data_IF_704505683635
#
_entry.id   IF_704505683635
#
_cell.length_a   1.000
_cell.length_b   1.000
_cell.length_c   1.000
_cell.angle_alpha   90.00
_cell.angle_beta   90.00
_cell.angle_gamma   90.00
#
_symmetry.space_group_name_H-M   'P 1'
#
loop_
_entity.id
_entity.type
_entity.pdbx_description
1 polymer ?
#
# COMPACT_ATOMS: atom_id res chain seq x y z
N UNK A 1 1.90 -9.14 -7.22
CA UNK A 1 1.48 -7.74 -6.80
C UNK A 1 0.01 -7.96 -5.91
N UNK A 2 0.25 -6.61 -4.85
CA UNK A 2 -0.31 -7.28 -3.73
C UNK A 2 -2.16 -7.44 -4.10
N UNK A 3 -2.61 -6.85 -5.49
CA UNK A 3 -3.85 -7.31 -5.68
C UNK A 3 -4.11 -8.47 -6.41
N UNK A 4 -3.14 -9.24 -7.10
CA UNK A 4 -2.86 -10.28 -7.17
C UNK A 4 -3.13 -11.70 -6.71
N UNK A 5 -2.16 -11.08 -5.47
CA UNK A 5 -1.96 -12.40 -3.76
C UNK A 5 -3.58 -12.26 -3.36
N UNK A 6 -4.42 -10.91 -3.20
CA UNK A 6 -5.54 -10.90 -2.78
C UNK A 6 -6.30 -11.94 -3.75
N UNK A 7 -6.70 -11.66 -4.81
CA UNK A 7 -7.41 -12.26 -6.03
C UNK A 7 -7.21 -13.93 -5.71
N UNK A 8 -5.78 -13.94 -5.70
CA UNK A 8 -5.27 -15.97 -5.39
C UNK A 8 -5.72 -16.36 -4.41
N UNK A 9 -5.53 -15.73 -2.98
CA UNK A 9 -6.11 -15.63 -1.86
C UNK A 9 -7.56 -16.48 -1.53
N UNK A 10 -8.48 -15.00 -2.05
CA UNK A 10 -9.71 -15.04 -1.90
C UNK A 10 -10.80 -15.08 -2.84
N UNK A 11 -10.09 -15.61 -4.32
CA UNK A 11 -10.96 -15.20 -5.32
C UNK A 11 -11.64 -14.41 -5.95
N UNK A 12 -11.38 -12.92 -5.52
CA UNK A 12 -11.99 -11.49 -5.92
C UNK A 12 -10.87 -10.36 -5.22
N UNK A 13 -10.87 -9.40 -6.10
CA UNK A 13 -10.05 -8.12 -5.86
C UNK A 13 -10.79 -7.10 -6.07
N UNK A 14 -11.08 -5.84 -4.86
CA UNK A 14 -11.66 -4.74 -5.10
C UNK A 14 -10.54 -3.85 -5.05
N UNK A 15 -10.71 -2.33 -5.12
CA UNK A 15 -10.52 -1.38 -4.84
C UNK A 15 -11.05 -0.35 -4.63
N UNK A 16 -10.83 0.16 -3.66
CA UNK A 16 -11.90 1.40 -3.11
C UNK A 16 -11.02 2.80 -2.91
N UNK A 17 -11.16 3.96 -3.12
CA UNK A 17 -10.69 5.02 -2.80
C UNK A 17 -11.25 6.19 -1.74
N UNK A 18 -10.93 6.26 -0.21
CA UNK A 18 -11.41 6.83 0.33
C UNK A 18 -10.93 8.12 0.15
N UNK A 19 -11.11 9.25 1.00
CA UNK A 19 -10.93 10.53 1.29
C UNK A 19 -9.30 10.90 1.31
N UNK A 20 -8.25 11.69 0.34
CA UNK A 20 -7.02 11.65 0.97
C UNK A 20 -6.91 12.64 2.34
N UNK A 21 -5.91 11.46 2.60
CA UNK A 21 -5.69 12.34 4.32
C UNK A 21 -3.91 12.50 4.53
N UNK A 22 -4.03 13.74 4.65
CA UNK A 22 -2.22 14.84 4.84
C UNK A 22 -1.73 14.69 3.50
N UNK A 23 -2.58 14.81 2.59
CA UNK A 23 -1.56 14.19 0.99
C UNK A 23 -1.62 13.38 0.76
N UNK A 24 -1.64 12.41 1.75
CA UNK A 24 -1.63 10.60 1.02
C UNK A 24 -3.00 10.16 0.88
N UNK A 25 -2.93 9.40 -0.60
CA UNK A 25 -3.98 8.69 -1.14
C UNK A 25 -4.28 7.68 -0.26
N UNK A 26 -5.03 6.99 0.15
CA UNK A 26 -6.10 6.24 0.92
C UNK A 26 -6.78 5.17 0.28
N UNK A 27 -6.22 4.28 0.21
CA UNK A 27 -7.09 2.93 -0.92
C UNK A 27 -7.29 2.26 -0.06
N UNK A 28 -8.45 1.61 0.37
CA UNK A 28 -8.84 0.10 0.47
C UNK A 28 -9.21 -0.99 -0.44
N UNK A 29 -8.13 -2.18 0.08
CA UNK A 29 -8.41 -3.25 -1.27
C UNK A 29 -9.08 -4.03 -0.34
N UNK A 30 -9.88 -4.65 -0.75
CA UNK A 30 -11.25 -5.41 -0.67
C UNK A 30 -11.37 -6.93 -1.48
N UNK A 31 -11.43 -7.94 -0.79
CA UNK A 31 -12.30 -8.99 -1.59
C UNK A 31 -13.65 -9.19 -1.10
N UNK A 32 -14.20 -10.10 -2.08
CA UNK A 32 -15.84 -10.34 -1.79
C UNK A 32 -16.65 -9.33 -2.89
N UNK A 33 -17.64 -9.09 -2.90
CA UNK A 33 -18.75 -8.40 -3.49
C UNK A 33 -18.96 -7.14 -3.20
N UNK A 34 -19.80 -6.17 -3.85
CA UNK A 34 -20.11 -4.34 -3.53
C UNK A 34 -20.41 -5.01 -2.08
N UNK A 35 -21.32 -5.66 -1.80
CA UNK A 35 -22.18 -5.47 -0.68
C UNK A 35 -21.81 -6.33 0.65
N UNK A 36 -20.50 -7.32 0.05
CA UNK A 36 -19.82 -7.98 1.12
C UNK A 36 -18.35 -7.95 1.10
N UNK A 37 -17.73 -6.76 1.61
CA UNK A 37 -16.92 -6.34 1.27
C UNK A 37 -16.00 -6.86 2.72
N UNK A 38 -14.80 -7.41 2.26
CA UNK A 38 -13.77 -7.46 3.62
C UNK A 38 -12.47 -7.18 3.22
N UNK A 39 -12.24 -6.31 4.05
CA UNK A 39 -10.77 -5.26 3.67
C UNK A 39 -10.03 -6.41 3.98
N UNK A 40 -8.74 -6.33 3.13
CA UNK A 40 -7.41 -6.89 2.94
C UNK A 40 -6.20 -6.23 3.64
N UNK A 41 -6.46 -5.16 2.80
CA UNK A 41 -5.18 -3.81 2.78
C UNK A 41 -5.54 -2.45 2.83
N UNK A 42 -4.98 -1.77 4.08
CA UNK A 42 -5.18 -0.06 3.58
C UNK A 42 -4.09 0.23 3.10
N UNK A 43 -3.99 1.08 1.97
CA UNK A 43 -2.72 1.48 1.56
C UNK A 43 -2.77 3.08 1.47
N UNK A 44 -2.00 3.58 2.22
CA UNK A 44 -1.39 4.80 2.24
C UNK A 44 -0.59 5.46 1.45
N UNK A 45 -0.48 5.92 -0.10
CA UNK A 45 0.61 5.76 -0.90
C UNK A 45 0.60 7.83 -1.18
N UNK A 46 2.41 8.38 -0.78
CA UNK A 46 2.06 9.16 -0.98
C UNK A 46 3.49 9.16 -2.29
N UNK A 47 2.99 9.75 -3.34
CA UNK A 47 3.51 10.19 -4.81
C UNK A 47 4.74 10.94 -5.19
N UNK A 48 5.63 10.79 -5.37
CA UNK A 48 6.86 11.77 -5.97
C UNK A 48 6.31 13.29 -6.68
N UNK A 49 6.17 13.58 -6.24
CA UNK A 49 5.47 15.44 -6.62
C UNK A 49 6.07 15.52 -8.22
N UNK A 50 7.24 15.15 -8.58
CA UNK A 50 7.16 15.21 -10.11
C UNK A 50 8.09 13.99 -11.01
N UNK A 51 6.85 12.87 -11.20
CA UNK A 51 7.06 11.55 -11.80
C UNK A 51 7.89 12.07 -13.03
N UNK A 52 8.63 11.40 -13.39
CA UNK A 52 9.45 11.06 -14.86
C UNK A 52 8.17 11.15 -15.87
N UNK A 53 8.72 11.84 -17.35
CA UNK A 53 7.95 12.14 -18.31
C UNK A 53 6.96 10.75 -18.83
N UNK A 54 8.34 9.96 -19.07
CA UNK A 54 7.37 8.54 -19.18
C UNK A 54 6.35 7.95 -18.63
N UNK A 55 6.59 8.03 -17.00
CA UNK A 55 5.42 7.61 -16.31
C UNK A 55 4.29 8.67 -16.37
N UNK A 56 4.11 9.79 -16.69
CA UNK A 56 2.88 10.63 -16.85
C UNK A 56 1.92 10.12 -16.94
N UNK A 57 1.56 9.71 -18.34
CA UNK A 57 0.01 8.96 -18.79
C UNK A 57 -0.36 7.88 -17.75
N UNK A 58 0.99 7.11 -17.12
CA UNK A 58 0.18 6.14 -16.21
C UNK A 58 -0.02 6.79 -14.79
N UNK A 59 0.70 7.74 -14.25
CA UNK A 59 0.15 8.34 -12.98
C UNK A 59 -1.24 9.56 -13.44
N UNK A 60 -1.56 9.98 -14.18
CA UNK A 60 -2.44 10.07 -14.56
C UNK A 60 -3.92 8.88 -14.19
N UNK A 61 -3.94 8.64 -14.62
CA UNK A 61 -4.56 6.79 -14.41
C UNK A 61 -4.87 6.91 -13.42
N UNK A 62 -3.48 6.60 -12.84
CA UNK A 62 -3.57 6.18 -10.99
C UNK A 62 -4.47 7.39 -10.59
N UNK A 63 -4.16 8.95 -10.89
CA UNK A 63 -4.16 9.72 -10.31
C UNK A 63 -6.46 9.58 -10.02
N UNK A 64 -6.29 9.38 -11.76
CA UNK A 64 -8.12 9.09 -11.84
C UNK A 64 -8.46 7.98 -11.10
N UNK A 65 -7.89 7.20 -10.32
CA UNK A 65 -8.15 6.46 -9.38
C UNK A 65 -8.06 4.61 -9.57
N UNK A 66 -7.26 4.51 -10.82
CA UNK A 66 -6.71 3.30 -11.31
C UNK A 66 -5.77 2.07 -10.38
N UNK A 67 -5.88 1.25 -10.38
CA UNK A 67 -5.23 -0.19 -8.98
C UNK A 67 -2.99 0.78 -10.22
N UNK A 68 -2.40 0.77 -9.25
CA UNK A 68 -1.13 1.74 -9.03
C UNK A 68 -0.46 0.51 -9.68
N UNK A 69 -0.07 -0.78 -9.25
CA UNK A 69 0.61 -2.01 -10.37
C UNK A 69 -0.10 -2.45 -11.63
N UNK A 70 -1.50 -2.51 -11.77
CA UNK A 70 -1.90 -3.35 -12.96
C UNK A 70 -1.98 -1.86 -13.82
N UNK A 71 -1.74 -0.61 -13.35
CA UNK A 71 -1.60 0.30 -14.32
C UNK A 71 -0.25 0.61 -15.33
N UNK A 72 0.65 0.48 -14.24
CA UNK A 72 1.90 0.42 -14.52
C UNK A 72 2.19 -0.80 -15.23
N UNK A 73 1.85 -1.88 -14.88
CA UNK A 73 1.94 -3.40 -15.73
C UNK A 73 1.33 -2.79 -17.33
N UNK A 74 0.11 -2.56 -17.51
CA UNK A 74 -0.37 -2.77 -18.43
C UNK A 74 0.49 -1.33 -19.47
N UNK A 75 0.76 -0.53 -19.04
CA UNK A 75 1.93 0.30 -19.68
C UNK A 75 3.23 0.21 -20.14
N UNK A 76 3.42 -1.95 -19.60
CA UNK A 76 4.61 -2.34 -20.09
C UNK A 76 5.84 -2.13 -18.90
N UNK A 77 5.22 -1.35 -18.30
CA UNK A 77 6.75 -1.26 -16.86
C UNK A 77 6.70 -2.34 -16.11
N UNK A 78 7.81 -2.61 -15.54
CA UNK A 78 8.14 -3.68 -14.62
C UNK A 78 8.30 -3.12 -13.10
N UNK A 79 7.18 -3.45 -12.25
CA UNK A 79 7.04 -2.81 -11.33
C UNK A 79 8.27 -3.76 -9.97
N UNK A 80 9.07 -3.05 -8.83
CA UNK A 80 9.75 -3.27 -8.19
C UNK A 80 9.12 -2.82 -6.30
N UNK A 81 9.31 -3.55 -5.61
CA UNK A 81 9.37 -2.87 -4.37
C UNK A 81 10.35 -2.98 -2.99
N UNK A 82 11.00 -1.98 -3.15
CA UNK A 82 12.02 -1.75 -2.27
C UNK A 82 11.55 -2.06 -0.59
N UNK A 83 11.21 -2.57 0.22
CA UNK A 83 10.98 -2.40 1.54
C UNK A 83 12.16 -1.58 2.52
N UNK A 84 11.31 -0.81 2.80
CA UNK A 84 12.48 0.08 3.88
C UNK A 84 12.00 -0.47 5.63
N UNK A 85 10.44 -0.93 5.72
CA UNK A 85 10.52 -1.43 6.95
C UNK A 85 9.10 -2.11 7.39
N UNK A 86 9.30 -2.91 8.24
CA UNK A 86 7.85 -4.08 8.65
C UNK A 86 7.91 -3.73 10.10
N UNK A 87 6.83 -3.87 10.30
CA UNK A 87 6.71 -3.73 12.00
C UNK A 87 5.20 -4.47 12.14
N UNK A 88 4.87 -4.46 13.32
CA UNK A 88 3.13 -4.49 13.92
C UNK A 88 3.20 -3.39 15.07
N UNK A 89 2.31 -2.62 14.40
CA UNK A 89 1.73 -1.01 14.79
C UNK A 89 0.44 -1.03 15.32
N UNK A 90 0.07 -0.50 16.51
CA UNK A 90 -0.95 -0.24 17.41
C UNK A 90 -1.56 0.99 16.50
N UNK A 91 -3.16 0.87 15.65
CA UNK A 91 -3.87 1.38 14.85
C UNK A 91 -5.16 2.02 15.99
N UNK A 92 -4.97 3.32 15.66
CA UNK A 92 -6.26 3.89 16.54
C UNK A 92 -7.33 3.91 16.09
N UNK A 93 -8.53 4.10 16.74
CA UNK A 93 -9.84 3.94 16.66
C UNK A 93 -10.49 4.47 15.14
N UNK A 94 -10.05 5.30 14.93
CA UNK A 94 -10.72 6.35 13.85
C UNK A 94 -10.05 5.40 11.98
N UNK A 95 -8.44 5.61 12.58
CA UNK A 95 -7.60 4.43 11.41
C UNK A 95 -8.67 3.11 11.12
N UNK A 96 -9.36 2.39 12.53
CA UNK A 96 -9.60 0.94 12.53
C UNK A 96 -10.92 1.44 11.44
N UNK A 97 -11.71 2.60 12.11
CA UNK A 97 -13.25 2.32 11.07
C UNK A 97 -12.75 2.31 9.40
N UNK A 98 -11.49 3.02 9.08
CA UNK A 98 -11.27 3.44 7.53
C UNK A 98 -11.43 1.44 7.21
N UNK A 99 -10.77 0.52 7.83
CA UNK A 99 -10.80 -0.70 7.37
C UNK A 99 -12.15 -1.44 7.31
N UNK A 100 -13.16 -1.50 8.07
CA UNK A 100 -14.16 -1.88 8.20
C UNK A 100 -14.11 -3.30 9.79
N UNK A 101 -12.72 -3.10 9.84
CA UNK A 101 -12.60 -4.16 10.80
C UNK A 101 -13.23 -3.67 12.33
N UNK A 102 -13.94 -4.96 13.32
CA UNK A 102 -13.98 -4.76 14.18
C UNK A 102 -12.67 -4.72 15.20
N UNK A 103 -12.63 -3.87 16.37
CA UNK A 103 -11.37 -4.31 17.12
C UNK A 103 -10.65 -5.36 16.79
N UNK A 104 -9.35 -5.58 16.25
CA UNK A 104 -8.26 -6.63 16.21
C UNK A 104 -8.68 -7.55 17.74
N UNK A 105 -9.65 -8.90 17.60
CA UNK A 105 -9.53 -9.91 18.94
C UNK A 105 -8.35 -9.90 19.97
N UNK A 106 -7.05 -9.67 19.49
CA UNK A 106 -6.20 -9.33 20.03
C UNK A 106 -5.15 -8.11 19.89
N UNK A 107 -5.60 -7.21 21.06
CA UNK A 107 -4.71 -5.82 20.88
C UNK A 107 -4.45 -5.12 19.62
N UNK A 108 -5.71 -4.42 19.25
CA UNK A 108 -5.41 -3.37 18.01
C UNK A 108 -4.21 -2.91 17.96
N UNK A 109 -3.90 -4.14 16.96
CA UNK A 109 -2.60 -3.41 15.88
C UNK A 109 -2.52 -4.26 14.62
N UNK A 110 -1.91 -3.53 13.41
CA UNK A 110 -1.63 -4.48 11.92
C UNK A 110 -0.30 -4.38 11.89
N UNK A 111 0.02 -5.85 10.83
CA UNK A 111 0.99 -5.90 10.17
C UNK A 111 1.35 -4.52 9.02
N UNK A 112 2.27 -4.02 9.18
CA UNK A 112 2.91 -3.05 8.25
C UNK A 112 3.65 -2.84 7.83
N UNK A 113 3.81 -2.65 6.14
CA UNK A 113 4.62 -2.84 5.15
C UNK A 113 4.99 -1.33 4.86
N UNK A 114 6.08 -0.62 4.69
CA UNK A 114 6.76 0.13 4.25
C UNK A 114 7.77 -0.13 3.16
N UNK A 115 7.23 0.75 2.09
CA UNK A 115 7.92 -0.22 1.08
C UNK A 115 8.29 1.51 0.02
N UNK A 116 9.72 1.40 -0.96
CA UNK A 116 9.26 2.44 -1.81
C UNK A 116 8.89 1.50 -3.43
N UNK A 117 8.09 2.30 -4.17
CA UNK A 117 7.20 1.20 -4.90
C UNK A 117 8.09 2.19 -6.52
N UNK A 118 8.97 0.80 -7.21
CA UNK A 118 9.88 1.34 -8.67
C UNK A 118 8.97 1.03 -9.67
N UNK A 119 9.02 1.34 -10.94
CA UNK A 119 8.96 1.16 -11.72
C UNK A 119 10.30 1.04 -12.89
N UNK A 120 10.25 0.07 -13.79
CA UNK A 120 11.59 -0.34 -14.62
C UNK A 120 11.13 -0.01 -16.13
N UNK A 121 11.70 0.03 -17.28
CA UNK A 121 12.02 -0.03 -18.23
C UNK A 121 12.91 0.55 -18.73
N UNK A 122 13.76 -0.28 -19.82
CA UNK A 122 15.03 0.15 -20.78
C UNK A 122 15.62 -0.19 -19.98
N UNK A 123 15.77 -0.61 -18.60
CA UNK A 123 17.14 -0.16 -17.79
C UNK A 123 17.26 0.60 -16.88
N UNK A 124 15.99 1.61 -17.26
CA UNK A 124 15.96 2.83 -16.35
C UNK A 124 15.31 2.36 -15.31
N UNK A 125 15.48 2.71 -13.79
CA UNK A 125 14.24 2.54 -12.69
C UNK A 125 14.03 4.29 -12.47
N UNK A 126 12.46 3.64 -12.01
CA UNK A 126 12.00 5.61 -11.25
C UNK A 126 11.53 5.05 -10.16
N UNK A 127 11.50 5.85 -9.04
CA UNK A 127 10.88 6.06 -8.01
C UNK A 127 9.44 6.44 -7.96
N UNK A 128 8.42 5.65 -7.90
CA UNK A 128 7.08 6.00 -8.38
C UNK A 128 6.22 6.88 -7.03
N UNK A 129 6.66 5.88 -5.89
CA UNK A 129 5.52 6.13 -5.16
C UNK A 129 6.64 5.40 -3.41
N UNK A 130 6.00 6.22 -2.44
CA UNK A 130 6.34 5.26 -1.03
C UNK A 130 4.80 4.79 -0.52
N UNK A 131 4.99 3.88 -0.22
CA UNK A 131 3.69 3.17 0.38
C UNK A 131 3.55 2.26 1.45
N UNK A 132 3.15 2.57 2.52
CA UNK A 132 2.48 1.80 3.43
C UNK A 132 1.20 1.00 3.44
N UNK A 133 1.58 -0.55 3.63
CA UNK A 133 0.44 -0.87 3.46
C UNK A 133 -0.06 -1.64 5.10
N UNK A 134 -1.21 -1.51 5.85
CA UNK A 134 -1.68 -2.36 6.84
C UNK A 134 -2.56 -3.69 6.43
N UNK A 135 -2.11 -4.51 7.16
CA UNK A 135 -2.47 -5.91 6.63
C UNK A 135 -3.19 -6.46 7.47
N UNK A 136 -5.09 -7.02 6.82
CA UNK A 136 -5.65 -7.59 7.57
C UNK A 136 -4.56 -9.06 7.70
N UNK A 137 -5.27 -9.49 9.64
CA UNK A 137 -4.47 -10.64 9.84
C UNK A 137 -4.87 -11.84 9.36
N UNK A 138 -6.23 -12.13 9.04
CA UNK A 138 -6.21 -12.89 7.84
C UNK A 138 -5.88 -13.02 6.72
N UNK A 139 -4.84 -12.03 6.07
CA UNK A 139 -4.61 -11.81 4.89
C UNK A 139 -2.86 -12.29 4.67
N UNK A 140 -2.25 -11.01 5.73
CA UNK A 140 -0.68 -11.16 5.94
C UNK A 140 -0.36 -11.14 7.27
N UNK A 141 0.67 -11.47 8.22
CA UNK A 141 1.04 -11.21 9.71
C UNK A 141 2.27 -10.85 9.60
N UNK A 142 3.13 -10.33 10.20
CA UNK A 142 4.03 -9.69 10.59
C UNK A 142 5.30 -10.80 9.57
N UNK A 143 5.03 -12.10 9.96
CA UNK A 143 5.84 -13.16 9.88
C UNK A 143 5.73 -13.55 8.39
N UNK A 144 4.35 -13.09 8.11
CA UNK A 144 4.60 -13.76 6.36
C UNK A 144 5.26 -12.25 5.81
N UNK A 145 5.16 -11.43 6.15
CA UNK A 145 5.56 -9.72 5.69
C UNK A 145 7.35 -10.47 5.30
N UNK A 146 7.85 -10.96 6.57
CA UNK A 146 8.92 -11.13 6.67
C UNK A 146 9.76 -12.07 5.73
N UNK A 147 9.11 -13.13 5.70
CA UNK A 147 9.36 -13.96 4.70
C UNK A 147 8.88 -13.61 3.20
N UNK A 148 8.13 -12.98 2.89
CA UNK A 148 8.05 -12.35 1.71
C UNK A 148 8.89 -11.46 1.07
N UNK A 149 9.31 -10.83 1.87
CA UNK A 149 10.25 -9.73 2.05
C UNK A 149 11.44 -9.39 3.17
N UNK A 150 12.17 -10.61 2.81
CA UNK A 150 13.50 -10.78 3.79
C UNK A 150 14.49 -9.43 3.55
N UNK A 151 14.75 -8.90 2.54
CA UNK A 151 15.26 -7.37 2.31
C UNK A 151 14.83 -6.28 2.64
N UNK A 152 15.54 -5.66 3.37
CA UNK A 152 15.39 -4.09 3.58
C UNK A 152 16.73 -3.13 3.49
N UNK A 153 16.17 -2.29 2.77
CA UNK A 153 16.68 -0.98 2.72
C UNK A 153 16.87 0.02 3.51
N UNK A 154 18.56 0.92 3.80
CA UNK A 154 17.88 1.75 4.82
C UNK A 154 17.20 2.96 4.50
N UNK A 155 16.22 3.37 5.68
CA UNK A 155 15.36 4.40 5.28
C UNK A 155 16.12 6.00 4.55
N UNK A 156 16.01 6.54 3.30
CA UNK A 156 16.67 7.60 2.93
C UNK A 156 15.73 9.06 3.73
N UNK A 157 16.17 9.99 3.90
CA UNK A 157 15.75 11.50 4.49
C UNK A 157 13.62 11.52 4.05
N UNK A 158 13.82 11.06 2.96
CA UNK A 158 12.41 11.69 3.02
C UNK A 158 11.32 10.36 3.24
N UNK A 159 11.89 9.30 3.12
CA UNK A 159 11.64 8.03 3.22
C UNK A 159 11.01 8.10 4.99
N UNK A 160 12.46 8.56 5.77
CA UNK A 160 11.86 9.10 7.43
C UNK A 160 10.98 10.00 7.61
N UNK A 161 10.47 10.73 6.67
CA UNK A 161 9.48 11.75 6.86
C UNK A 161 8.04 11.06 6.34
N UNK A 162 8.25 10.49 5.41
CA UNK A 162 7.02 9.32 4.95
C UNK A 162 6.57 8.55 6.22
N UNK A 163 7.24 7.86 7.11
CA UNK A 163 7.27 7.27 8.04
C UNK A 163 7.16 7.58 8.68
N UNK A 164 7.23 8.97 9.49
CA UNK A 164 6.86 9.66 10.58
C UNK A 164 5.19 10.27 10.28
N UNK A 165 5.17 10.57 9.39
CA UNK A 165 3.53 10.96 8.63
C UNK A 165 2.88 9.65 9.02
N UNK A 166 3.01 8.74 8.41
CA UNK A 166 2.49 7.40 8.27
C UNK A 166 2.49 7.16 10.16
N UNK A 167 2.64 6.79 10.86
CA UNK A 167 2.58 6.64 12.22
C UNK A 167 1.84 7.64 12.64
N UNK A 168 2.01 9.33 12.47
CA UNK A 168 1.02 9.78 13.00
C UNK A 168 -0.38 10.06 13.05
N UNK A 169 -0.15 9.30 11.55
CA UNK A 169 -1.90 9.19 10.83
C UNK A 169 -2.83 8.49 11.36
N UNK A 170 -1.87 6.72 11.69
CA UNK A 170 -1.89 5.77 12.11
C UNK A 170 -2.57 5.24 13.36
N UNK A 171 -1.82 6.58 14.46
CA UNK A 171 -2.29 6.29 15.96
C UNK A 171 -3.44 7.20 16.15
N UNK A 172 -4.34 7.71 15.22
CA UNK A 172 -5.48 8.33 15.34
C UNK A 172 -6.63 7.12 15.08
#
# INVERSE_FOLDING_TARGET
MNSERIERCFGSYGLELLPSRSGLRVALLYSGTADQRIARTLALTGFVPAPDADLSPSMQRIEAGASIGSTLKAAGWSVGKQTIDLEWIPVGTETLAWTGLNEPSDGAGLALHIYRLTAERGGETHLVARIAELHHPDYLTLADLDRLFPERLPPGTDDRAFMRQVRELLAR
#
